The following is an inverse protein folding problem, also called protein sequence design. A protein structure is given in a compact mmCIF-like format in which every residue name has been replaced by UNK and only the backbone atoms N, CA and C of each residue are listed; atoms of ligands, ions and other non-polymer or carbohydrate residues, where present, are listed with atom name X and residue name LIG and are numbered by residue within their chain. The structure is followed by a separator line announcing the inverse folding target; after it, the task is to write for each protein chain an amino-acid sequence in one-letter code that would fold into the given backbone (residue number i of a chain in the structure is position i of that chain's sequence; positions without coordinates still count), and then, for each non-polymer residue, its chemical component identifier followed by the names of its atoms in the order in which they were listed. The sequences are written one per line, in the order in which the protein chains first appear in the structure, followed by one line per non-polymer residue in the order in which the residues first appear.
data_IF_246025950062
#
_entry.id   IF_246025950062
#
_cell.length_a   1.000
_cell.length_b   1.000
_cell.length_c   1.000
_cell.angle_alpha   90.00
_cell.angle_beta   90.00
_cell.angle_gamma   90.00
#
_symmetry.space_group_name_H-M   'P 1'
#
loop_
_entity.id
_entity.type
_entity.pdbx_description
1 polymer ?
#
# COMPACT_ATOMS: atom_id res chain seq x y z
N UNK A 1 -7.83 17.79 17.88
CA UNK A 1 -6.96 17.08 16.73
C UNK A 1 -7.81 17.04 15.70
N UNK A 2 -8.02 17.70 14.51
CA UNK A 2 -8.21 17.47 13.45
C UNK A 2 -8.10 16.30 13.15
N UNK A 3 -9.08 15.62 12.31
CA UNK A 3 -9.00 14.19 11.81
C UNK A 3 -8.22 14.60 10.06
N UNK A 4 -7.16 14.26 10.48
CA UNK A 4 -6.31 14.34 9.27
C UNK A 4 -7.12 13.34 8.33
N UNK A 5 -7.67 13.45 7.57
CA UNK A 5 -7.79 12.67 6.17
C UNK A 5 -7.10 13.56 5.01
N UNK A 6 -7.13 12.44 4.19
CA UNK A 6 -6.13 12.68 3.01
C UNK A 6 -6.80 12.16 2.12
N UNK A 7 -7.68 13.21 1.01
CA UNK A 7 -8.17 12.60 -0.15
C UNK A 7 -9.30 11.97 -0.07
N UNK A 8 -9.76 11.68 1.31
CA UNK A 8 -10.94 10.63 1.87
C UNK A 8 -10.29 9.44 2.65
N UNK A 9 -8.76 9.60 2.54
CA UNK A 9 -8.03 7.83 3.62
C UNK A 9 -7.86 8.51 4.94
N UNK A 10 -7.69 7.70 5.34
CA UNK A 10 -7.52 7.85 7.26
C UNK A 10 -6.07 7.85 7.40
N UNK A 11 -4.96 8.04 6.59
CA UNK A 11 -3.87 8.52 6.56
C UNK A 11 -2.85 9.14 5.37
N UNK A 12 -1.84 9.61 5.33
CA UNK A 12 -1.37 9.80 3.90
C UNK A 12 -0.62 9.03 3.47
N UNK A 13 0.23 7.76 4.10
CA UNK A 13 0.87 6.41 3.59
C UNK A 13 -0.11 5.98 2.89
N UNK A 14 -1.60 5.84 3.64
CA UNK A 14 -2.79 4.86 3.02
C UNK A 14 -3.16 5.34 1.74
N UNK A 15 -3.52 6.74 1.73
CA UNK A 15 -3.69 7.27 0.56
C UNK A 15 -2.64 7.22 -0.94
N UNK A 16 -1.37 7.25 0.18
CA UNK A 16 -0.42 7.62 -1.23
C UNK A 16 -0.07 5.98 -1.84
N UNK A 17 -0.37 4.54 -1.00
CA UNK A 17 -0.55 3.39 -1.19
C UNK A 17 -1.42 3.33 -2.48
N UNK A 18 -2.52 3.39 -2.12
CA UNK A 18 -3.46 3.27 -2.74
C UNK A 18 -3.54 3.82 -3.96
N UNK A 19 -3.25 5.11 -4.29
CA UNK A 19 -2.48 5.79 -5.54
C UNK A 19 -1.52 5.23 -6.13
N UNK A 20 -0.34 4.51 -5.54
CA UNK A 20 0.73 4.31 -6.62
C UNK A 20 0.71 2.99 -6.90
N UNK A 21 -0.22 1.88 -6.00
CA UNK A 21 -0.98 0.94 -6.69
C UNK A 21 -2.04 0.76 -7.68
N UNK A 22 -3.34 1.71 -7.63
CA UNK A 22 -3.97 2.37 -8.74
C UNK A 22 -2.70 2.37 -10.44
N UNK A 23 -1.75 3.88 -9.70
CA UNK A 23 -1.54 4.05 -11.25
C UNK A 23 0.00 3.21 -11.85
N UNK A 24 0.14 2.10 -10.84
CA UNK A 24 1.45 1.19 -11.62
C UNK A 24 0.78 -0.04 -11.58
N UNK A 25 -0.63 0.01 -12.07
CA UNK A 25 -1.76 -0.85 -12.67
C UNK A 25 -1.73 -2.29 -11.11
N UNK A 26 -1.34 -2.50 -10.22
CA UNK A 26 -1.54 -3.11 -9.41
C UNK A 26 -3.12 -3.92 -9.06
N UNK A 27 -4.02 -2.48 -8.54
CA UNK A 27 -5.21 -2.68 -8.39
C UNK A 27 -5.82 -3.38 -9.83
N UNK A 28 -5.75 -3.45 -11.00
CA UNK A 28 -5.69 -3.95 -12.02
C UNK A 28 -5.57 -5.65 -12.05
N UNK A 29 -4.40 -5.90 -11.50
CA UNK A 29 -3.72 -7.33 -11.65
C UNK A 29 -4.15 -8.06 -10.35
N UNK A 30 -4.63 -7.37 -9.29
CA UNK A 30 -5.21 -8.28 -7.79
C UNK A 30 -6.79 -8.09 -8.44
N UNK A 31 -7.52 -7.62 -9.40
CA UNK A 31 -9.14 -7.96 -9.49
C UNK A 31 -9.11 -8.70 -10.77
N UNK A 32 -8.12 -9.53 -11.37
CA UNK A 32 -8.30 -10.42 -11.80
C UNK A 32 -8.55 -11.99 -11.37
N UNK A 33 -8.42 -11.78 -10.35
CA UNK A 33 -8.50 -12.97 -9.04
C UNK A 33 -9.47 -12.99 -8.40
N UNK A 34 -10.96 -12.55 -8.64
CA UNK A 34 -12.29 -12.43 -8.44
C UNK A 34 -12.42 -11.16 -7.29
N UNK A 35 -11.44 -11.15 -6.13
CA UNK A 35 -11.72 -10.18 -5.64
C UNK A 35 -10.43 -9.21 -5.26
N UNK A 36 -10.13 -8.28 -4.68
CA UNK A 36 -8.97 -7.87 -4.01
C UNK A 36 -8.79 -8.60 -2.49
N UNK A 37 -7.74 -9.21 -2.16
CA UNK A 37 -7.14 -9.50 -0.90
C UNK A 37 -6.14 -8.80 -0.10
N UNK A 38 -5.81 -9.01 1.63
CA UNK A 38 -5.32 -8.55 1.80
C UNK A 38 -3.74 -8.51 1.34
N UNK A 39 -3.61 -10.07 1.50
CA UNK A 39 -2.74 -10.90 1.25
C UNK A 39 -1.80 -10.20 -0.35
N UNK A 40 -2.81 -9.95 -1.20
CA UNK A 40 -2.53 -9.55 -2.55
C UNK A 40 -2.17 -8.29 -2.30
N UNK A 41 -2.69 -7.51 -1.72
CA UNK A 41 -2.11 -5.78 -1.45
C UNK A 41 -1.22 -6.08 -0.89
N UNK A 42 -0.49 -6.84 0.36
CA UNK A 42 0.85 -6.87 1.51
C UNK A 42 1.39 -7.20 0.51
N UNK A 43 1.58 -8.00 -0.40
CA UNK A 43 2.54 -8.53 -1.54
C UNK A 43 2.63 -7.64 -2.27
N UNK A 44 2.15 -6.80 -3.66
CA UNK A 44 2.28 -5.58 -4.19
C UNK A 44 2.65 -4.58 -3.43
N UNK A 45 2.66 -3.98 -2.58
CA UNK A 45 3.35 -3.15 -2.09
C UNK A 45 5.11 -3.75 -1.41
N UNK A 46 5.06 -5.22 -0.82
CA UNK A 46 6.52 -5.77 -0.80
C UNK A 46 7.15 -5.82 -1.92
N UNK A 47 6.43 -6.11 -3.19
CA UNK A 47 7.05 -6.05 -4.73
C UNK A 47 7.63 -4.59 -5.24
N UNK A 48 6.87 -3.60 -4.53
CA UNK A 48 7.17 -2.48 -4.98
C UNK A 48 8.42 -2.16 -4.30
N UNK A 49 8.84 -2.48 -3.25
CA UNK A 49 9.78 -2.23 -2.22
C UNK A 49 10.70 -2.54 -2.39
N UNK A 50 10.80 -4.41 -2.87
CA UNK A 50 11.65 -5.40 -2.75
C UNK A 50 13.10 -5.44 -2.88
N UNK A 51 13.10 -4.75 -4.08
CA UNK A 51 14.43 -4.39 -5.39
C UNK A 51 15.13 -3.36 -4.16
N UNK A 52 14.54 -2.22 -3.70
CA UNK A 52 14.91 -1.32 -2.97
C UNK A 52 15.55 -1.69 -1.33
N UNK A 53 14.68 -2.81 -0.94
CA UNK A 53 14.95 -3.50 0.51
C UNK A 53 15.85 -4.05 0.91
N UNK A 54 16.39 -4.97 -0.05
CA UNK A 54 16.77 -6.22 -0.48
C UNK A 54 18.27 -5.59 -0.47
N UNK A 55 18.79 -4.61 -1.31
CA UNK A 55 20.20 -4.08 -1.45
C UNK A 55 20.31 -3.36 -0.13
N UNK A 56 19.88 -3.01 0.48
CA UNK A 56 20.00 -2.43 1.79
C UNK A 56 19.21 -2.46 2.67
N UNK A 57 19.76 -4.05 3.72
CA UNK A 57 19.12 -4.21 4.42
C UNK A 57 19.52 -4.07 5.98
N UNK A 58 19.87 -2.31 6.15
CA UNK A 58 19.92 -2.05 7.20
C UNK A 58 20.26 -1.15 7.47
N UNK A 59 19.99 0.09 6.71
CA UNK A 59 19.29 1.25 6.03
C UNK A 59 18.93 1.87 6.62
N UNK A 60 18.72 3.40 6.53
CA UNK A 60 18.24 5.06 6.78
C UNK A 60 17.23 4.46 5.88
N UNK A 61 16.79 3.59 4.82
CA UNK A 61 15.77 3.92 4.10
C UNK A 61 15.26 2.39 4.09
N UNK A 62 15.70 1.30 4.41
CA UNK A 62 14.79 0.06 5.26
C UNK A 62 14.06 0.38 6.33
N UNK A 63 14.60 1.25 7.30
CA UNK A 63 13.90 1.92 8.41
C UNK A 63 12.77 2.94 7.94
N UNK A 64 13.03 4.18 6.95
CA UNK A 64 12.22 4.91 6.37
C UNK A 64 10.94 3.93 5.80
N UNK A 65 11.07 3.01 4.80
CA UNK A 65 10.13 1.95 3.47
C UNK A 65 9.44 1.05 5.03
N UNK A 66 10.30 0.56 5.85
CA UNK A 66 9.53 -0.50 7.02
C UNK A 66 8.48 0.66 7.74
N UNK A 67 9.06 1.78 8.23
CA UNK A 67 8.06 3.06 9.29
C UNK A 67 7.02 3.22 7.92
N UNK A 68 7.31 3.76 6.81
CA UNK A 68 6.01 3.71 5.81
C UNK A 68 4.86 2.63 6.02
N UNK A 69 5.35 1.28 5.38
CA UNK A 69 4.76 0.44 5.71
C UNK A 69 3.90 0.17 6.96
N UNK A 70 4.64 0.05 8.08
CA UNK A 70 3.79 0.19 9.06
C UNK A 70 2.44 0.50 9.37
N UNK A 71 2.33 2.08 8.48
CA UNK A 71 1.59 3.15 8.77
C UNK A 71 0.24 2.85 7.99
N UNK A 72 0.32 1.71 6.44
CA UNK A 72 -0.21 1.97 5.54
C UNK A 72 -1.87 1.15 6.00
N UNK A 73 -2.58 1.91 5.95
CA UNK A 73 -3.82 0.45 6.23
C UNK A 73 -4.59 -0.53 4.87
N UNK A 74 -3.57 -1.42 4.99
CA UNK A 74 -4.16 -2.44 3.88
C UNK A 74 -5.82 -2.82 4.13
N UNK A 75 -6.15 -3.14 4.81
CA UNK A 75 -7.55 -3.16 5.27
C UNK A 75 -8.66 -2.40 4.43
N UNK A 76 -8.00 -0.73 4.90
CA UNK A 76 -8.97 0.28 3.83
C UNK A 76 -8.93 0.51 2.45
N UNK A 77 -7.72 -0.16 2.15
CA UNK A 77 -7.38 -0.41 0.50
C UNK A 77 -8.47 -1.40 -0.09
N UNK A 78 -8.11 -3.12 0.43
CA UNK A 78 -8.61 -3.78 0.37
C UNK A 78 -10.67 -3.39 -0.12
N UNK A 79 -11.36 -2.80 0.92
CA UNK A 79 -12.41 -2.11 1.56
C UNK A 79 -12.87 -1.50 0.16
N UNK A 80 -11.92 -0.61 0.16
CA UNK A 80 -12.46 0.57 -0.87
C UNK A 80 -12.77 -0.18 -2.69
N UNK A 81 -11.76 -1.12 -2.77
CA UNK A 81 -11.32 -1.70 -4.11
C UNK A 81 -12.87 -3.21 -4.14
N UNK A 82 -12.91 -3.42 -3.02
CA UNK A 82 -14.13 -4.47 -3.28
C UNK A 82 -15.57 -4.13 -3.13
N UNK A 83 -15.85 -3.00 -2.59
CA UNK A 83 -17.66 -2.37 -2.65
C UNK A 83 -17.26 -1.40 -3.74
N UNK A 84 -17.19 -1.66 -4.88
CA UNK A 84 -17.62 -1.44 -6.57
C UNK A 84 -17.11 -2.06 -7.14
#
# INVERSE_FOLDING_TARGET
MENQTYNGWTNFETWQAALWLDNDGFIEILREEDNITFEGVERMLEVMTFERLEACSSSLLSDIVGAWMSEVNIQEIVANNNED
#
